data_IF_291876857621
#
_entry.id   IF_291876857621
#
_cell.length_a   1.000
_cell.length_b   1.000
_cell.length_c   1.000
_cell.angle_alpha   90.00
_cell.angle_beta   90.00
_cell.angle_gamma   90.00
#
_symmetry.space_group_name_H-M   'P 1'
#
loop_
_entity.id
_entity.type
_entity.pdbx_description
1 polymer ?
#
# COMPACT_ATOMS: atom_id res chain seq x y z
N UNK A 1 23.30 5.57 -16.32
CA UNK A 1 23.15 4.45 -15.50
C UNK A 1 22.17 4.71 -13.97
N UNK A 2 20.99 5.32 -14.57
CA UNK A 2 20.20 5.84 -12.67
C UNK A 2 20.35 4.58 -11.95
N UNK A 3 21.04 5.57 -10.61
CA UNK A 3 20.35 3.62 -9.80
C UNK A 3 19.43 3.64 -9.01
N UNK A 4 18.75 2.51 -9.35
CA UNK A 4 17.52 2.82 -8.86
C UNK A 4 17.53 1.89 -7.15
N UNK A 5 17.75 3.01 -6.31
CA UNK A 5 18.22 2.71 -4.98
C UNK A 5 17.19 1.82 -4.56
N UNK A 6 17.40 0.27 -4.49
CA UNK A 6 16.57 -0.64 -3.89
C UNK A 6 16.11 -0.74 -2.44
N UNK A 7 16.26 0.47 -1.50
CA UNK A 7 15.18 0.56 -0.32
C UNK A 7 13.78 0.82 -0.56
N UNK A 8 13.03 -1.05 0.17
CA UNK A 8 11.47 -0.84 0.31
C UNK A 8 11.58 0.17 1.22
N UNK A 9 10.56 0.71 1.60
CA UNK A 9 9.88 1.71 2.25
C UNK A 9 8.58 1.08 2.72
N UNK A 10 8.34 1.34 4.07
CA UNK A 10 7.38 0.53 5.25
C UNK A 10 6.30 1.84 5.58
N UNK A 11 4.71 1.63 5.19
CA UNK A 11 4.08 2.65 5.19
C UNK A 11 2.52 1.85 6.24
N UNK A 12 2.48 2.49 7.43
CA UNK A 12 0.83 2.09 7.49
C UNK A 12 -0.94 2.69 6.98
N UNK A 13 -1.43 2.52 6.45
CA UNK A 13 -2.12 3.08 5.77
C UNK A 13 -3.36 3.68 7.39
N UNK A 14 -3.67 4.93 6.80
CA UNK A 14 -4.69 5.72 8.12
C UNK A 14 -6.06 5.06 8.16
N UNK A 15 -6.10 4.74 6.91
CA UNK A 15 -8.09 3.87 6.77
C UNK A 15 -7.65 2.67 7.33
N UNK A 16 -6.40 1.98 7.73
CA UNK A 16 -6.23 0.02 7.99
C UNK A 16 -6.75 -0.73 6.71
N UNK A 17 -7.00 -1.49 7.46
CA UNK A 17 -7.36 -2.70 6.77
C UNK A 17 -8.85 -2.90 5.97
N UNK A 18 -8.76 -2.53 4.63
CA UNK A 18 -9.88 -2.59 3.93
C UNK A 18 -11.21 -3.63 4.26
N UNK A 19 -11.12 -4.90 4.93
CA UNK A 19 -11.80 -5.92 5.44
C UNK A 19 -12.14 -5.93 7.00
N UNK A 20 -11.22 -5.11 7.67
CA UNK A 20 -11.42 -5.44 9.38
C UNK A 20 -10.94 -4.14 9.92
N UNK A 21 -10.39 -3.42 8.89
CA UNK A 21 -10.17 -1.72 9.94
C UNK A 21 -8.86 -2.18 10.76
N UNK A 22 -8.26 -3.22 10.72
CA UNK A 22 -6.79 -3.04 11.71
C UNK A 22 -5.81 -2.81 10.75
N UNK A 23 -4.93 -2.03 11.26
CA UNK A 23 -3.34 -1.44 10.94
C UNK A 23 -2.69 -2.25 9.93
N UNK A 24 -3.26 -1.81 8.85
CA UNK A 24 -2.37 -2.43 7.34
C UNK A 24 -1.22 -1.86 6.94
N UNK A 25 -0.11 -2.54 7.23
CA UNK A 25 1.29 -2.43 6.49
C UNK A 25 1.11 -2.71 5.02
N UNK A 26 1.68 -1.24 4.23
CA UNK A 26 2.20 -1.45 2.80
C UNK A 26 3.64 -1.53 2.77
N UNK A 27 4.13 -2.35 2.28
CA UNK A 27 5.49 -2.32 1.77
C UNK A 27 5.85 -1.79 0.43
N UNK A 28 6.94 -1.05 0.29
CA UNK A 28 6.45 -0.12 -1.42
C UNK A 28 7.84 -0.84 -2.00
N UNK A 29 8.36 -1.43 -2.85
CA UNK A 29 9.47 -1.61 -3.57
C UNK A 29 10.18 -1.06 -4.84
N UNK A 30 10.61 -1.50 -5.93
CA UNK A 30 10.63 -1.20 -7.38
C UNK A 30 9.61 -1.91 -7.76
N UNK A 31 9.48 -3.37 -7.32
CA UNK A 31 8.49 -4.11 -8.34
C UNK A 31 6.91 -3.67 -8.14
N UNK A 32 6.98 -2.20 -7.06
CA UNK A 32 5.58 -2.21 -6.34
C UNK A 32 5.24 -2.05 -5.13
N UNK A 33 3.87 -1.43 -4.93
CA UNK A 33 3.33 -1.89 -3.20
C UNK A 33 2.88 -3.24 -3.05
N UNK A 34 3.23 -3.60 -1.79
CA UNK A 34 1.89 -4.95 -1.49
C UNK A 34 1.83 -4.63 -0.11
N UNK A 35 0.70 -5.38 0.12
CA UNK A 35 0.10 -5.22 1.78
C UNK A 35 -0.86 -6.72 2.21
N UNK A 36 -0.20 -6.91 3.06
CA UNK A 36 -0.84 -8.45 3.72
C UNK A 36 -1.51 -7.73 5.12
N UNK A 37 -2.81 -7.96 5.55
CA UNK A 37 -3.15 -7.60 6.89
C UNK A 37 -2.57 -9.13 7.83
N UNK A 38 -2.08 -8.36 8.79
CA UNK A 38 -1.49 -9.63 9.79
C UNK A 38 -2.77 -9.83 11.12
N UNK A 39 -4.06 -9.35 10.65
CA UNK A 39 -5.26 -9.98 11.55
C UNK A 39 -6.30 -10.79 10.90
N UNK A 40 -6.49 -10.48 9.60
CA UNK A 40 -7.74 -11.31 8.89
C UNK A 40 -7.06 -12.07 7.47
N UNK A 41 -5.72 -11.99 7.57
CA UNK A 41 -5.09 -12.25 6.35
C UNK A 41 -5.09 -11.79 5.25
N UNK A 42 -5.95 -10.66 4.79
CA UNK A 42 -6.25 -10.03 3.34
C UNK A 42 -4.56 -9.84 2.92
N UNK A 43 -4.47 -9.99 1.48
CA UNK A 43 -3.47 -9.54 0.57
C UNK A 43 -4.07 -8.96 -0.30
N UNK A 44 -3.03 -7.78 -0.83
CA UNK A 44 -3.46 -7.00 -2.19
C UNK A 44 -2.61 -6.16 -2.74
N UNK A 45 -2.63 -5.89 -3.63
CA UNK A 45 -1.30 -5.41 -4.82
C UNK A 45 -1.74 -3.66 -4.84
N UNK A 46 -1.97 -2.62 -3.75
CA UNK A 46 -2.61 -1.61 -3.92
C UNK A 46 -2.14 -0.86 -5.11
N UNK A 47 -2.77 0.51 -5.62
CA UNK A 47 -2.10 1.32 -6.11
C UNK A 47 -2.20 2.38 -5.45
N UNK A 48 -0.52 2.93 -5.96
CA UNK A 48 -0.42 4.29 -4.61
C UNK A 48 -0.47 5.26 -6.50
N UNK A 49 -1.12 6.34 -6.04
CA UNK A 49 -1.03 7.47 -6.63
C UNK A 49 -0.78 8.68 -5.94
N UNK A 50 0.68 9.18 -6.93
CA UNK A 50 0.74 10.98 -5.74
C UNK A 50 0.07 11.75 -6.72
N UNK A 51 -0.46 12.42 -5.38
CA UNK A 51 -1.65 13.73 -6.36
C UNK A 51 -0.92 15.19 -5.88
N UNK A 52 -1.22 15.94 -6.27
CA UNK A 52 -1.01 17.27 -5.41
C UNK A 52 -1.70 17.79 -4.06
N UNK A 53 -2.47 16.77 -3.78
CA UNK A 53 -3.09 16.31 -2.31
C UNK A 53 -2.71 15.94 -0.95
N UNK A 54 -1.46 15.50 -2.05
CA UNK A 54 -0.51 13.61 -1.04
C UNK A 54 -0.84 12.80 -1.75
N UNK A 55 -1.16 11.44 -1.09
CA UNK A 55 -0.82 10.12 -1.24
C UNK A 55 -2.21 9.29 -1.60
N UNK A 56 -3.07 8.79 -2.71
CA UNK A 56 -4.19 8.40 -2.86
C UNK A 56 -3.51 6.68 -3.03
N UNK A 57 -4.40 6.00 -2.20
CA UNK A 57 -4.21 4.57 -2.28
C UNK A 57 -5.52 3.78 -2.69
N UNK A 58 -5.45 3.20 -3.51
CA UNK A 58 -6.34 2.33 -4.48
C UNK A 58 -6.13 0.91 -4.25
N UNK A 59 -7.18 0.13 -4.26
CA UNK A 59 -7.06 -1.30 -4.25
C UNK A 59 -8.22 -1.80 -5.05
N UNK A 60 -8.17 -3.34 -5.40
CA UNK A 60 -9.35 -4.04 -6.25
C UNK A 60 -10.02 -4.48 -5.67
N UNK A 61 -11.12 -4.18 -5.48
CA UNK A 61 -12.61 -3.84 -4.89
C UNK A 61 -12.99 -2.46 -3.91
N UNK A 62 -11.86 -1.69 -3.51
CA UNK A 62 -12.41 -0.19 -3.46
C UNK A 62 -13.21 0.55 -4.71
N UNK A 63 -14.37 -0.08 -4.42
CA UNK A 63 -15.13 1.28 -5.22
C UNK A 63 -15.12 2.49 -4.73
N UNK A 64 -15.22 3.43 -5.53
CA UNK A 64 -14.82 4.64 -5.77
C UNK A 64 -15.63 5.58 -4.88
#
# INVERSE_FOLDING_TARGET
>A
MTEVNASSRDYTLPEGCPVCAADLPVRVTASGPSAVCRHCGWLGRPLITVTHRGLRVSYDGAQA
#
